data_IF_905542626944
#
_entry.id   IF_905542626944
#
_cell.length_a   1.000
_cell.length_b   1.000
_cell.length_c   1.000
_cell.angle_alpha   90.00
_cell.angle_beta   90.00
_cell.angle_gamma   90.00
#
_symmetry.space_group_name_H-M   'P 1'
#
loop_
_entity.id
_entity.type
_entity.pdbx_description
1 polymer ?
#
# COMPACT_ATOMS: atom_id res chain seq x y z
N UNK A 1 -9.28 -4.38 19.25
CA UNK A 1 -9.58 -5.26 18.22
C UNK A 1 -8.14 -5.38 17.65
N UNK A 2 -8.38 -7.05 17.70
CA UNK A 2 -6.89 -7.21 17.31
C UNK A 2 -6.52 -6.58 16.10
N UNK A 3 -5.33 -6.76 15.23
CA UNK A 3 -4.46 -6.11 14.45
C UNK A 3 -4.95 -6.79 13.17
N UNK A 4 -5.24 -8.33 13.16
CA UNK A 4 -5.88 -8.78 11.85
C UNK A 4 -7.00 -8.46 11.35
N UNK A 5 -7.99 -8.16 12.31
CA UNK A 5 -9.56 -8.22 12.27
C UNK A 5 -9.75 -6.73 11.65
N UNK A 6 -8.92 -5.44 11.88
CA UNK A 6 -9.29 -4.49 11.12
C UNK A 6 -8.93 -4.08 9.59
N UNK A 7 -7.83 -4.95 9.14
CA UNK A 7 -6.97 -5.37 7.81
C UNK A 7 -8.63 -6.10 7.05
N UNK A 8 -9.03 -7.47 7.81
CA UNK A 8 -10.07 -7.94 6.90
C UNK A 8 -11.15 -7.53 7.53
N UNK A 9 -11.54 -6.60 8.21
CA UNK A 9 -13.25 -5.95 8.73
C UNK A 9 -13.12 -5.10 6.78
N UNK A 10 -11.92 -4.47 7.01
CA UNK A 10 -11.47 -3.02 5.53
C UNK A 10 -11.98 -3.90 4.32
N UNK A 11 -11.21 -5.36 4.30
CA UNK A 11 -11.10 -6.06 2.83
C UNK A 11 -12.55 -6.49 2.50
N UNK A 12 -12.88 -6.58 3.51
CA UNK A 12 -14.40 -7.65 3.25
C UNK A 12 -15.47 -6.49 2.73
N UNK A 13 -15.38 -5.39 3.49
CA UNK A 13 -16.03 -4.08 2.84
C UNK A 13 -15.73 -4.07 1.15
N UNK A 14 -14.43 -3.55 1.04
CA UNK A 14 -14.27 -3.69 -0.40
C UNK A 14 -14.74 -4.77 -1.37
N UNK A 15 -14.70 -5.70 -0.59
CA UNK A 15 -15.66 -7.07 -1.53
C UNK A 15 -16.91 -6.85 -1.95
N UNK A 16 -17.81 -6.58 -0.87
CA UNK A 16 -18.97 -6.07 -0.67
C UNK A 16 -19.37 -4.53 -1.22
N UNK A 17 -18.79 -3.43 -1.26
CA UNK A 17 -19.23 -2.65 -1.65
C UNK A 17 -18.00 -2.22 -3.14
N UNK A 18 -19.09 -1.96 -4.19
CA UNK A 18 -18.36 -1.50 -5.37
C UNK A 18 -17.96 0.03 -5.63
N UNK A 19 -18.88 0.84 -4.56
CA UNK A 19 -18.57 2.17 -4.32
C UNK A 19 -17.53 2.38 -3.93
N UNK A 20 -17.23 1.83 -2.51
CA UNK A 20 -15.77 1.82 -1.65
C UNK A 20 -14.85 1.55 -2.53
N UNK A 21 -14.98 0.52 -3.43
CA UNK A 21 -13.81 0.25 -4.13
C UNK A 21 -13.31 1.69 -5.23
N UNK A 22 -14.53 1.68 -5.62
CA UNK A 22 -14.30 3.00 -6.82
C UNK A 22 -13.64 4.37 -6.21
N UNK A 23 -14.18 4.95 -4.88
CA UNK A 23 -13.30 5.87 -4.26
C UNK A 23 -11.69 5.65 -3.52
N UNK A 24 -11.45 4.01 -3.53
CA UNK A 24 -10.06 3.78 -2.56
C UNK A 24 -9.28 3.86 -3.93
N UNK A 25 -9.74 3.22 -5.25
CA UNK A 25 -8.91 3.55 -6.23
C UNK A 25 -8.84 4.57 -6.97
N UNK A 26 -9.74 6.15 -7.02
CA UNK A 26 -9.75 7.35 -7.24
C UNK A 26 -8.95 8.04 -6.80
N UNK A 27 -9.05 7.56 -5.24
CA UNK A 27 -7.93 8.58 -4.01
C UNK A 27 -7.88 7.88 -3.16
N UNK A 28 -6.82 7.10 -3.41
CA UNK A 28 -5.97 5.98 -2.46
C UNK A 28 -5.93 6.53 -0.98
N UNK A 29 -5.38 7.93 -0.74
CA UNK A 29 -4.62 8.65 0.46
C UNK A 29 -6.35 8.98 0.94
N UNK A 30 -6.85 9.46 0.00
CA UNK A 30 -8.49 9.65 1.32
C UNK A 30 -9.43 8.46 1.38
N UNK A 31 -9.14 7.34 0.33
CA UNK A 31 -10.20 6.15 1.07
C UNK A 31 -9.56 5.43 2.55
N UNK A 32 -7.95 5.39 2.36
CA UNK A 32 -7.87 4.91 3.28
C UNK A 32 -7.71 5.57 4.77
N UNK A 33 -7.38 6.97 4.58
CA UNK A 33 -8.16 8.09 5.78
C UNK A 33 -9.49 7.85 6.18
N UNK A 34 -10.47 7.69 5.28
CA UNK A 34 -11.76 7.58 5.26
C UNK A 34 -12.27 6.29 6.24
N UNK A 35 -10.98 5.53 6.23
CA UNK A 35 -11.85 4.32 7.15
C UNK A 35 -10.77 4.18 7.78
N UNK A 36 -9.18 3.85 8.06
CA UNK A 36 -8.53 4.07 9.06
C UNK A 36 -8.14 5.02 10.07
N UNK A 37 -8.20 6.26 9.79
CA UNK A 37 -8.39 7.79 10.53
C UNK A 37 -7.67 9.03 9.36
N UNK A 38 -7.91 10.08 9.59
CA UNK A 38 -7.34 11.36 9.13
C UNK A 38 -5.91 11.04 9.76
N UNK A 39 -4.58 11.31 8.63
CA UNK A 39 -3.29 11.12 8.52
C UNK A 39 -2.17 9.60 8.74
N UNK A 40 -3.72 8.86 8.59
CA UNK A 40 -3.01 6.81 8.43
C UNK A 40 -2.14 7.40 7.40
N UNK A 41 -2.10 7.49 6.12
CA UNK A 41 -1.37 7.98 4.72
C UNK A 41 -0.33 9.11 5.46
N UNK A 42 0.84 9.07 5.43
CA UNK A 42 2.18 10.06 5.90
C UNK A 42 1.89 10.90 4.76
N UNK A 43 2.43 12.21 4.90
CA UNK A 43 2.01 13.28 4.17
C UNK A 43 3.90 13.25 3.43
N UNK A 44 3.70 13.57 2.12
CA UNK A 44 5.22 13.45 1.80
C UNK A 44 5.58 13.32 -0.37
N UNK A 45 6.29 13.31 -0.99
CA UNK A 45 6.62 12.94 -2.31
C UNK A 45 6.24 11.69 -2.65
N UNK A 46 5.37 11.32 -2.71
CA UNK A 46 5.18 9.82 -2.93
C UNK A 46 3.48 9.83 -3.72
N UNK A 47 3.39 8.68 -4.61
CA UNK A 47 2.08 8.69 -5.04
C UNK A 47 1.45 6.89 -4.45
N UNK A 48 0.23 7.08 -3.60
CA UNK A 48 -0.56 5.45 -3.52
C UNK A 48 -1.13 5.03 -4.82
N UNK A 49 -0.77 3.95 -5.33
CA UNK A 49 -1.56 3.62 -6.20
C UNK A 49 -2.68 2.32 -6.09
N UNK A 50 -4.15 2.27 -6.08
CA UNK A 50 -4.40 0.68 -6.08
C UNK A 50 -4.71 0.06 -6.86
N UNK A 51 -3.71 -0.90 -7.20
CA UNK A 51 -4.06 -1.98 -8.58
C UNK A 51 -5.16 -3.13 -8.22
N UNK A 52 -6.37 -2.98 -8.53
CA UNK A 52 -6.86 -3.88 -8.64
C UNK A 52 -6.54 -5.46 -8.56
N UNK A 53 -6.85 -6.73 -8.71
CA UNK A 53 -6.47 -7.73 -8.86
C UNK A 53 -7.88 -8.18 -10.03
N UNK A 54 -8.02 -8.48 -11.02
CA UNK A 54 -8.65 -9.06 -11.88
C UNK A 54 -8.94 -10.20 -12.05
N UNK A 55 -9.82 -11.07 -12.42
CA UNK A 55 -9.50 -12.49 -13.02
C UNK A 55 -9.22 -12.48 -14.01
N UNK A 56 -8.31 -13.44 -14.27
CA UNK A 56 -7.19 -13.88 -15.70
C UNK A 56 -6.47 -12.56 -16.06
N UNK A 57 -6.11 -11.88 -14.83
CA UNK A 57 -4.81 -10.89 -15.52
C UNK A 57 -4.03 -10.95 -14.58
N UNK A 58 -2.53 -10.87 -15.08
CA UNK A 58 -1.46 -10.74 -14.38
C UNK A 58 -1.26 -9.57 -14.43
N UNK A 59 -0.55 -8.91 -13.01
CA UNK A 59 0.00 -7.66 -12.78
C UNK A 59 0.89 -7.75 -12.74
N UNK A 60 2.23 -6.94 -13.65
CA UNK A 60 3.83 -7.20 -13.12
C UNK A 60 3.82 -5.94 -13.04
N UNK A 61 4.73 -5.45 -11.88
CA UNK A 61 5.27 -4.04 -11.99
C UNK A 61 6.55 -4.15 -12.32
N UNK A 62 7.15 -3.38 -12.78
CA UNK A 62 8.68 -2.84 -13.62
C UNK A 62 9.06 -1.73 -12.86
N UNK A 63 10.90 -1.96 -12.83
CA UNK A 63 11.10 -0.63 -11.90
C UNK A 63 11.39 0.32 -13.23
N UNK A 64 11.42 1.64 -12.18
CA UNK A 64 11.17 2.63 -13.43
C UNK A 64 12.59 2.76 -14.64
N UNK A 65 12.09 3.24 -15.32
CA UNK A 65 13.21 2.80 -16.17
C UNK A 65 14.15 3.76 -16.06
N UNK A 66 15.52 3.28 -16.23
CA UNK A 66 16.37 3.83 -15.78
C UNK A 66 17.15 4.63 -17.15
N UNK A 67 17.73 6.02 -17.21
CA UNK A 67 18.19 6.39 -18.54
C UNK A 67 19.56 5.70 -19.33
N UNK A 68 19.86 5.97 -20.51
CA UNK A 68 20.13 4.83 -21.12
C UNK A 68 21.54 4.65 -21.20
N UNK A 69 22.02 5.19 -20.14
CA UNK A 69 23.76 5.42 -20.01
C UNK A 69 24.30 4.80 -18.47
N UNK A 70 23.09 4.06 -17.96
CA UNK A 70 22.97 4.19 -16.91
C UNK A 70 23.93 2.59 -16.25
N UNK A 71 25.36 2.60 -15.29
CA UNK A 71 26.01 1.82 -15.07
C UNK A 71 25.36 0.33 -14.45
N UNK A 72 26.27 -0.71 -14.78
CA UNK A 72 25.79 -1.87 -14.12
C UNK A 72 25.42 -2.08 -12.86
N UNK A 73 25.78 -1.33 -11.82
CA UNK A 73 25.51 -1.26 -10.46
C UNK A 73 24.24 -0.58 -10.30
N UNK A 74 23.86 0.96 -10.90
CA UNK A 74 22.71 1.37 -11.18
C UNK A 74 21.33 0.26 -11.14
N UNK A 75 21.37 -0.33 -12.59
CA UNK A 75 20.75 -1.67 -13.11
C UNK A 75 20.35 -2.68 -11.83
N UNK A 76 21.28 -3.16 -11.25
CA UNK A 76 21.81 -4.11 -10.44
C UNK A 76 20.43 -3.72 -9.47
N UNK A 77 21.38 -2.65 -8.55
CA UNK A 77 19.72 -1.80 -7.32
C UNK A 77 18.44 -1.62 -7.86
N UNK A 78 18.55 -0.54 -9.16
CA UNK A 78 17.04 -1.09 -9.31
C UNK A 78 16.27 -2.53 -9.60
N UNK A 79 16.92 -3.33 -10.41
CA UNK A 79 16.24 -4.62 -10.42
C UNK A 79 15.84 -5.59 -8.76
N UNK A 80 16.58 -4.83 -7.69
CA UNK A 80 16.04 -5.01 -6.51
C UNK A 80 15.41 -4.34 -5.56
N UNK A 81 15.04 -2.99 -6.24
CA UNK A 81 14.15 -2.21 -5.35
C UNK A 81 12.45 -2.72 -4.99
N UNK A 82 12.42 -4.08 -6.11
CA UNK A 82 11.27 -4.93 -6.38
C UNK A 82 10.71 -5.47 -5.48
N UNK A 83 11.60 -5.55 -4.28
CA UNK A 83 11.01 -6.76 -3.09
C UNK A 83 11.17 -6.29 -2.06
N UNK A 84 10.28 -5.56 -1.41
CA UNK A 84 9.20 -5.79 0.10
C UNK A 84 8.27 -5.62 -0.09
N UNK A 85 7.43 -6.57 -0.12
CA UNK A 85 6.30 -7.54 -0.41
C UNK A 85 6.37 -7.62 1.04
N UNK A 86 5.84 -6.30 1.81
CA UNK A 86 5.39 -6.80 3.22
C UNK A 86 3.79 -7.51 3.28
N UNK A 87 4.16 -9.20 2.97
CA UNK A 87 2.69 -9.63 3.36
C UNK A 87 2.29 -9.92 5.46
N UNK A 88 1.42 -9.36 5.64
CA UNK A 88 0.59 -10.43 7.13
C UNK A 88 0.16 -11.21 6.56
N UNK A 89 0.27 -12.19 6.05
CA UNK A 89 -0.20 -13.97 6.14
C UNK A 89 -2.32 -13.32 5.98
N UNK A 90 -2.52 -12.27 5.23
CA UNK A 90 -3.50 -12.22 4.77
C UNK A 90 -4.09 -11.66 3.16
N UNK A 91 -5.21 -11.11 3.07
CA UNK A 91 -5.19 -10.54 1.44
C UNK A 91 -4.66 -9.21 1.11
N UNK A 92 -3.67 -9.21 0.05
CA UNK A 92 -2.98 -8.02 0.06
C UNK A 92 -1.71 -7.84 0.05
N UNK A 93 -0.68 -6.82 -0.55
CA UNK A 93 0.52 -6.62 -0.42
C UNK A 93 0.96 -4.97 -0.65
N UNK A 94 2.41 -4.96 -0.14
CA UNK A 94 2.63 -3.48 -0.82
C UNK A 94 3.78 -4.19 -1.77
N UNK A 95 4.13 -3.02 -2.31
CA UNK A 95 5.15 -3.08 -3.33
C UNK A 95 5.80 -1.32 -3.19
N UNK A 96 7.26 -1.65 -2.98
CA UNK A 96 7.90 -0.18 -2.36
C UNK A 96 9.04 0.12 -3.72
N UNK A 97 9.08 0.62 -4.34
CA UNK A 97 9.75 0.89 -5.44
C UNK A 97 11.13 1.26 -4.82
N UNK A 98 11.18 1.85 -4.12
CA UNK A 98 12.67 2.25 -2.89
C UNK A 98 12.65 2.25 -1.70
N UNK A 99 14.02 1.51 -0.94
CA UNK A 99 14.00 1.62 0.30
C UNK A 99 13.24 2.70 1.23
N UNK A 100 13.71 3.64 0.80
CA UNK A 100 13.45 5.24 1.69
C UNK A 100 12.08 5.38 1.96
N UNK A 101 11.34 4.23 1.53
CA UNK A 101 9.51 4.31 1.17
C UNK A 101 9.35 3.25 2.33
N UNK A 102 10.08 2.39 2.61
CA UNK A 102 9.65 1.57 3.80
C UNK A 102 9.40 1.97 5.12
N UNK A 103 9.99 3.47 5.96
CA UNK A 103 9.65 3.87 6.58
C UNK A 103 8.31 4.38 6.61
N UNK A 104 8.17 5.22 5.42
CA UNK A 104 6.83 5.40 5.15
C UNK A 104 5.62 4.41 5.02
N UNK A 105 5.88 3.55 4.74
CA UNK A 105 4.97 2.26 4.88
C UNK A 105 4.73 2.14 6.45
N UNK A 106 5.97 1.37 7.07
CA UNK A 106 5.96 1.64 8.41
C UNK A 106 5.54 2.50 9.27
N UNK A 107 5.40 4.01 9.45
CA UNK A 107 4.75 4.94 9.61
C UNK A 107 3.23 4.30 9.75
N UNK A 108 2.79 4.47 8.14
CA UNK A 108 1.63 4.41 8.44
C UNK A 108 0.80 2.78 8.94
N UNK A 109 1.23 1.95 8.65
CA UNK A 109 0.66 0.64 9.94
C UNK A 109 1.09 1.25 11.03
N UNK A 110 2.31 2.22 11.72
CA UNK A 110 1.93 2.14 13.14
C UNK A 110 0.95 3.58 13.45
N UNK A 111 0.54 4.00 12.37
CA UNK A 111 -0.58 5.51 12.30
C UNK A 111 -1.71 4.19 12.50
N UNK A 112 -2.21 3.33 11.59
CA UNK A 112 -3.10 2.97 11.63
C UNK A 112 -3.98 1.85 12.58
N UNK A 113 -2.38 1.37 13.44
CA UNK A 113 -2.80 0.96 14.87
C UNK A 113 -2.91 1.56 15.60
N UNK A 114 -2.22 2.51 16.01
CA UNK A 114 -2.57 3.69 17.40
C UNK A 114 -4.10 4.36 17.08
N UNK A 115 -4.39 4.24 15.57
CA UNK A 115 -6.23 4.87 15.63
C UNK A 115 -7.30 3.71 15.68
N UNK A 116 -6.50 2.57 15.36
CA UNK A 116 -7.62 1.16 16.19
C UNK A 116 -7.57 0.69 17.75
N UNK A 117 -6.51 1.15 18.11
CA UNK A 117 -6.89 1.37 20.06
C UNK A 117 -7.44 2.56 20.67
N UNK A 118 -7.61 3.59 19.70
CA UNK A 118 -7.93 4.68 20.37
C UNK A 118 -9.36 4.58 20.23
N UNK A 119 -9.78 3.89 19.79
CA UNK A 119 -11.43 3.76 19.46
C UNK A 119 -11.95 2.50 20.56
N UNK A 120 -11.36 2.53 21.73
CA UNK A 120 -12.16 1.60 22.83
C UNK A 120 -13.04 2.06 23.58
N UNK A 121 -14.41 3.53 23.55
CA UNK A 121 -14.51 3.21 24.62
C UNK A 121 -16.35 2.28 24.31
#
# INVERSE_FOLDING_TARGET
>A
MDQHDIFTAHYRLLQRNQAARQRLILDPKAGLNEYFGSGTVPEGQFQVKIIPQEPDTITILLPSPIEEDTSNEALDAACRRIFDILFTDGVGGYLIPDDSLTWVLRDMRSNILSHSQGTAF
#
